data_IF_197846089751
#
_entry.id   IF_197846089751
#
_cell.length_a   1.000
_cell.length_b   1.000
_cell.length_c   1.000
_cell.angle_alpha   90.00
_cell.angle_beta   90.00
_cell.angle_gamma   90.00
#
_symmetry.space_group_name_H-M   'P 1'
#
loop_
_entity.id
_entity.type
_entity.pdbx_description
1 polymer ?
#
# COMPACT_ATOMS: atom_id res chain seq x y z
N UNK A 1 -2.82 -34.17 -0.57
CA UNK A 1 -1.74 -34.15 -1.45
C UNK A 1 -1.33 -32.96 -1.98
N UNK A 2 -1.98 -32.78 -2.99
CA UNK A 2 -1.58 -31.61 -3.86
C UNK A 2 -1.77 -30.15 -3.18
N UNK A 3 -2.04 -29.86 -2.24
CA UNK A 3 -1.95 -28.82 -1.72
C UNK A 3 -0.85 -28.71 -0.55
N UNK A 4 0.13 -29.75 0.35
CA UNK A 4 0.87 -29.76 0.84
C UNK A 4 2.05 -29.82 -0.20
N UNK A 5 2.38 -30.63 -1.13
CA UNK A 5 3.53 -29.97 -2.49
C UNK A 5 3.15 -28.39 -2.59
N UNK A 6 2.35 -28.18 -2.77
CA UNK A 6 2.31 -26.51 -3.48
C UNK A 6 3.05 -25.86 -2.39
N UNK A 7 2.50 -25.74 -0.88
CA UNK A 7 3.28 -25.36 0.27
C UNK A 7 4.69 -25.73 0.28
N UNK A 8 4.91 -26.46 0.05
CA UNK A 8 6.65 -27.05 -0.11
C UNK A 8 7.06 -26.54 -1.02
N UNK A 9 6.85 -26.46 -2.16
CA UNK A 9 7.31 -25.31 -3.35
C UNK A 9 7.60 -23.95 -3.25
N UNK A 10 6.05 -23.77 -2.39
CA UNK A 10 5.76 -22.13 -2.20
C UNK A 10 6.87 -21.44 -1.11
N UNK A 11 7.01 -22.55 -0.14
CA UNK A 11 7.96 -22.38 1.03
C UNK A 11 9.70 -22.55 0.65
N UNK A 12 9.85 -23.23 -0.26
CA UNK A 12 11.50 -23.20 -0.49
C UNK A 12 11.49 -22.11 -1.55
N UNK A 13 10.52 -21.63 -2.10
CA UNK A 13 10.58 -20.25 -3.50
C UNK A 13 10.93 -19.07 -2.52
N UNK A 14 10.35 -19.34 -0.92
CA UNK A 14 10.43 -18.18 -0.63
C UNK A 14 11.96 -18.32 0.21
N UNK A 15 12.42 -19.09 0.79
CA UNK A 15 13.86 -19.53 1.31
C UNK A 15 14.93 -19.47 0.31
N UNK A 16 14.77 -19.60 -1.11
CA UNK A 16 15.71 -19.40 -2.01
C UNK A 16 15.87 -18.06 -2.36
N UNK A 17 14.48 -17.37 -2.56
CA UNK A 17 14.80 -16.05 -2.76
C UNK A 17 14.99 -15.30 -1.85
N UNK A 18 14.67 -15.62 -0.10
CA UNK A 18 15.23 -14.92 0.87
C UNK A 18 17.55 -15.16 0.46
N UNK A 19 17.68 -16.25 0.69
CA UNK A 19 18.89 -16.52 0.40
C UNK A 19 19.83 -16.12 -0.40
N UNK A 20 19.44 -16.02 -2.27
CA UNK A 20 19.86 -15.40 -3.32
C UNK A 20 19.86 -13.96 -3.25
N UNK A 21 18.49 -13.12 -2.56
CA UNK A 21 18.69 -11.77 -2.81
C UNK A 21 19.48 -11.19 -1.34
N UNK A 22 19.03 -11.64 -0.31
CA UNK A 22 19.11 -10.89 0.48
C UNK A 22 20.39 -11.45 1.34
N UNK A 23 20.05 -12.21 1.98
CA UNK A 23 21.75 -12.90 2.67
C UNK A 23 23.17 -12.64 1.29
N UNK A 24 22.88 -13.63 0.61
CA UNK A 24 24.24 -13.83 -0.64
C UNK A 24 24.59 -12.55 -1.61
N UNK A 25 23.16 -11.74 -1.97
CA UNK A 25 22.70 -10.48 -2.78
C UNK A 25 23.18 -9.20 -2.01
N UNK A 26 23.16 -9.16 -0.53
CA UNK A 26 23.38 -8.11 0.03
C UNK A 26 25.37 -8.20 0.65
N UNK A 27 25.52 -9.40 0.63
CA UNK A 27 26.87 -9.52 0.48
C UNK A 27 28.12 -8.88 -0.09
N UNK A 28 27.18 -9.56 -1.29
CA UNK A 28 28.32 -9.22 -2.85
C UNK A 28 28.12 -7.78 -3.02
N UNK A 29 26.66 -7.11 -2.80
CA UNK A 29 26.91 -5.43 -3.16
C UNK A 29 27.19 -4.38 -1.92
N UNK A 30 27.82 -4.97 -0.97
CA UNK A 30 28.63 -4.83 0.40
C UNK A 30 29.67 -4.06 -0.22
N UNK A 31 29.96 -3.10 -0.22
CA UNK A 31 31.10 -1.87 -0.36
C UNK A 31 32.34 -2.47 0.60
N UNK A 32 33.74 -2.23 0.04
CA UNK A 32 34.84 -2.12 1.00
C UNK A 32 34.43 -1.43 2.37
N UNK A 33 34.10 -0.87 3.19
CA UNK A 33 33.66 -0.13 3.82
C UNK A 33 32.55 -0.76 4.71
N UNK A 34 32.10 -1.60 4.41
CA UNK A 34 30.60 -1.83 4.75
C UNK A 34 29.50 -1.84 4.61
N UNK A 35 29.17 -0.83 3.99
CA UNK A 35 28.05 -0.13 3.46
C UNK A 35 27.66 -0.85 2.09
N UNK A 36 26.20 -0.64 2.37
CA UNK A 36 25.34 -1.41 1.35
C UNK A 36 24.64 0.15 0.24
N UNK A 37 24.89 0.64 -0.87
CA UNK A 37 24.93 1.77 -1.44
C UNK A 37 23.51 1.39 -2.72
N UNK A 38 22.50 1.63 -2.51
CA UNK A 38 21.19 1.43 -3.68
C UNK A 38 21.03 2.69 -4.71
N UNK A 39 20.83 2.51 -5.95
CA UNK A 39 20.46 3.34 -6.80
C UNK A 39 19.26 3.73 -7.42
N UNK A 40 18.76 5.09 -6.73
CA UNK A 40 17.63 5.04 -6.96
C UNK A 40 17.70 5.80 -8.40
N UNK A 41 16.42 5.07 -9.40
CA UNK A 41 15.83 5.50 -10.25
C UNK A 41 14.57 6.20 -10.18
N UNK A 42 14.63 7.83 -10.38
CA UNK A 42 14.24 8.84 -10.87
C UNK A 42 12.87 8.54 -11.47
N UNK A 43 12.84 8.01 -13.23
CA UNK A 43 11.99 8.21 -14.06
C UNK A 43 11.65 6.67 -14.46
N UNK A 44 11.77 5.56 -14.12
CA UNK A 44 11.64 4.37 -14.88
C UNK A 44 10.06 3.98 -14.13
N UNK A 45 9.44 4.50 -12.85
CA UNK A 45 8.22 4.18 -12.76
C UNK A 45 7.53 5.10 -13.54
N UNK A 46 6.10 4.55 -13.95
CA UNK A 46 4.86 5.32 -14.92
C UNK A 46 3.95 6.36 -13.72
N UNK A 47 4.40 6.02 -12.54
CA UNK A 47 3.55 6.81 -11.14
C UNK A 47 4.34 8.02 -10.73
N UNK A 48 5.57 7.97 -11.20
CA UNK A 48 6.64 8.99 -10.59
C UNK A 48 7.58 8.47 -9.58
N UNK A 49 7.22 7.10 -8.63
CA UNK A 49 7.50 7.13 -7.46
C UNK A 49 9.18 6.67 -7.82
N UNK A 50 9.70 6.56 -7.03
CA UNK A 50 11.41 5.93 -6.57
C UNK A 50 11.52 4.68 -6.92
N UNK A 51 12.22 4.20 -8.00
CA UNK A 51 12.85 2.47 -7.70
C UNK A 51 14.07 2.49 -6.89
N UNK A 52 14.40 1.42 -6.70
CA UNK A 52 15.66 1.07 -6.07
C UNK A 52 16.36 0.01 -6.50
N UNK A 53 17.75 -0.06 -7.28
CA UNK A 53 18.06 -1.10 -7.90
C UNK A 53 19.69 -1.07 -7.06
N UNK A 54 20.65 -2.27 -7.74
CA UNK A 54 21.83 -2.39 -7.48
C UNK A 54 22.22 -2.63 -6.00
N UNK A 55 21.87 -2.90 -4.66
CA UNK A 55 20.80 -3.59 -4.94
C UNK A 55 19.55 -2.80 -4.68
N UNK A 56 18.23 -3.91 -4.34
CA UNK A 56 16.95 -2.97 -4.46
C UNK A 56 16.25 -3.21 -2.83
N UNK A 57 16.78 -2.17 -2.37
CA UNK A 57 16.36 -2.38 -0.45
C UNK A 57 15.06 -1.70 -0.52
N UNK A 58 13.83 -1.52 -1.42
CA UNK A 58 12.77 -1.06 -1.00
C UNK A 58 11.97 -2.20 -1.24
N UNK A 59 12.29 -3.35 -1.45
CA UNK A 59 11.18 -4.47 -1.40
C UNK A 59 11.93 -5.75 0.07
N UNK A 60 12.90 -5.07 0.65
CA UNK A 60 12.96 -6.06 2.10
C UNK A 60 12.01 -6.30 2.70
N UNK A 61 11.61 -7.78 2.88
CA UNK A 61 10.20 -8.60 3.16
C UNK A 61 10.10 -7.89 4.67
N UNK A 62 8.98 -7.40 5.09
CA UNK A 62 8.53 -6.89 6.33
C UNK A 62 7.65 -7.89 6.84
N UNK A 63 6.92 -8.57 6.42
CA UNK A 63 5.96 -9.00 7.19
C UNK A 63 5.74 -10.89 7.72
N UNK A 64 7.01 -11.21 7.34
CA UNK A 64 7.81 -12.57 7.36
C UNK A 64 8.81 -12.51 8.86
N UNK A 65 8.70 -13.30 9.73
CA UNK A 65 9.44 -13.67 11.08
C UNK A 65 11.34 -13.42 10.30
N UNK A 66 11.33 -14.49 9.39
CA UNK A 66 12.93 -14.30 8.54
C UNK A 66 12.70 -13.06 7.84
N UNK A 67 11.56 -12.34 7.30
CA UNK A 67 11.77 -11.05 6.74
C UNK A 67 12.41 -10.30 7.34
N UNK A 68 11.68 -10.04 8.73
CA UNK A 68 12.27 -9.43 9.36
C UNK A 68 13.50 -9.22 10.27
N UNK A 69 14.08 -10.37 10.52
CA UNK A 69 15.48 -10.35 11.05
C UNK A 69 16.51 -10.18 9.87
N UNK A 70 16.58 -10.02 8.63
CA UNK A 70 16.95 -8.98 7.23
C UNK A 70 17.09 -8.05 7.52
N UNK A 71 15.72 -7.31 8.50
CA UNK A 71 16.41 -5.91 8.51
C UNK A 71 17.12 -5.39 9.43
N UNK A 72 17.26 -6.32 10.80
CA UNK A 72 17.95 -6.46 11.66
C UNK A 72 19.57 -6.49 11.37
N UNK A 73 19.86 -6.51 9.93
CA UNK A 73 21.08 -6.92 9.42
C UNK A 73 21.51 -5.10 9.05
N UNK A 74 20.71 -3.77 8.92
CA UNK A 74 21.17 -2.90 8.04
C UNK A 74 20.91 -2.51 9.85
N UNK A 75 22.38 -1.77 10.07
CA UNK A 75 22.73 -1.09 11.94
C UNK A 75 23.58 0.83 11.16
N UNK A 76 23.80 0.86 12.12
CA UNK A 76 23.81 2.10 12.02
C UNK A 76 25.72 2.19 12.37
N UNK A 77 26.15 3.49 11.51
CA UNK A 77 27.36 3.54 12.03
C UNK A 77 27.71 3.92 13.51
N UNK A 78 29.15 3.84 13.68
CA UNK A 78 29.35 3.99 15.19
C UNK A 78 29.23 5.45 15.27
N UNK A 79 28.64 5.94 16.66
CA UNK A 79 27.93 6.84 17.25
C UNK A 79 26.53 7.57 16.38
N UNK A 80 26.14 6.59 15.38
CA UNK A 80 25.26 7.03 14.73
C UNK A 80 23.79 6.20 15.16
N UNK A 81 22.33 6.44 14.61
CA UNK A 81 21.49 5.82 15.08
C UNK A 81 20.48 6.06 13.86
N UNK A 82 19.72 5.00 13.81
CA UNK A 82 18.75 4.88 12.39
C UNK A 82 17.39 5.82 12.72
N UNK A 83 17.33 6.45 12.09
CA UNK A 83 16.14 7.37 12.14
C UNK A 83 14.69 6.88 11.00
N UNK A 84 13.82 6.35 11.57
CA UNK A 84 12.36 6.20 10.61
C UNK A 84 11.26 7.12 10.86
N UNK A 85 11.08 7.95 10.00
CA UNK A 85 9.71 8.70 9.47
C UNK A 85 9.39 8.37 8.10
N UNK A 86 8.13 8.11 8.42
CA UNK A 86 7.09 8.20 7.53
C UNK A 86 5.53 9.40 7.70
N UNK A 87 5.28 9.02 6.42
CA UNK A 87 3.74 10.17 6.55
C UNK A 87 2.64 9.50 6.85
N UNK A 88 2.17 9.78 8.32
CA UNK A 88 0.80 9.07 8.38
C UNK A 88 -0.56 9.03 7.38
N UNK A 89 -0.42 8.01 6.66
CA UNK A 89 -1.50 7.92 5.55
C UNK A 89 -1.56 9.02 4.25
N UNK A 90 -0.56 9.71 3.91
CA UNK A 90 -0.84 10.38 2.81
C UNK A 90 -1.43 10.32 2.05
N UNK A 91 -1.57 9.46 1.25
CA UNK A 91 -2.14 9.03 -0.05
C UNK A 91 -4.19 9.08 0.50
N UNK A 92 -4.17 8.48 1.74
CA UNK A 92 -5.87 9.10 2.04
C UNK A 92 -6.22 10.53 2.28
N UNK A 93 -5.01 10.78 2.85
CA UNK A 93 -4.95 12.52 3.12
C UNK A 93 -4.94 13.23 1.59
N UNK A 94 -4.18 12.82 0.70
CA UNK A 94 -4.68 13.70 -0.74
C UNK A 94 -5.74 13.18 -1.31
N UNK A 95 -6.09 12.13 -1.16
CA UNK A 95 -7.66 11.67 -1.44
C UNK A 95 -8.68 12.44 -0.77
N UNK A 96 -8.83 13.08 0.07
CA UNK A 96 -9.79 13.75 1.29
C UNK A 96 -10.01 14.86 0.50
N UNK A 97 -8.26 15.42 -0.01
CA UNK A 97 -7.89 17.31 -0.23
C UNK A 97 -8.93 17.02 -1.57
N UNK A 98 -8.38 16.37 -2.56
CA UNK A 98 -8.46 16.27 -3.83
C UNK A 98 -9.92 16.38 -4.26
N UNK A 99 -10.73 14.62 -3.53
CA UNK A 99 -12.32 14.72 -3.90
C UNK A 99 -12.91 15.48 -3.00
N UNK A 100 -12.16 16.75 -2.06
CA UNK A 100 -13.12 17.48 -1.64
C UNK A 100 -13.86 16.95 -0.37
N UNK A 101 -13.75 15.88 -0.10
CA UNK A 101 -14.93 15.10 0.55
C UNK A 101 -14.55 15.58 2.28
N UNK A 102 -15.80 15.83 2.40
CA UNK A 102 -15.69 16.96 4.15
C UNK A 102 -15.93 16.17 5.11
N UNK A 103 -16.44 14.87 5.26
CA UNK A 103 -16.53 13.90 5.97
C UNK A 103 -15.32 13.02 6.10
N UNK A 104 -14.52 12.73 5.34
CA UNK A 104 -13.07 12.46 5.04
C UNK A 104 -11.95 13.15 5.76
N UNK A 105 -11.94 14.52 5.33
CA UNK A 105 -11.21 15.51 5.65
C UNK A 105 -11.54 15.71 7.39
N UNK A 106 -12.91 16.11 8.16
CA UNK A 106 -13.43 16.27 9.15
C UNK A 106 -12.83 14.55 9.83
N UNK A 107 -12.76 13.77 9.45
CA UNK A 107 -12.48 12.59 10.15
C UNK A 107 -10.58 12.35 10.09
N UNK A 108 -9.73 12.81 9.52
CA UNK A 108 -8.46 13.29 9.51
C UNK A 108 -8.20 14.27 10.36
N UNK A 109 -9.29 15.47 10.61
CA UNK A 109 -8.78 16.68 11.35
C UNK A 109 -8.94 16.08 13.23
N UNK A 110 -10.04 15.46 13.01
CA UNK A 110 -10.61 14.75 14.22
C UNK A 110 -9.00 14.56 15.30
N UNK A 111 -8.14 13.79 14.40
CA UNK A 111 -7.25 13.20 14.99
C UNK A 111 -7.39 11.39 15.41
N UNK A 112 -8.21 10.96 15.08
CA UNK A 112 -8.70 9.30 15.38
C UNK A 112 -8.25 8.85 14.32
N UNK A 113 -7.95 7.78 14.54
CA UNK A 113 -7.68 6.60 13.72
C UNK A 113 -8.40 6.16 12.41
N UNK A 114 -8.13 6.78 11.82
CA UNK A 114 -8.74 6.28 10.61
C UNK A 114 -9.31 5.06 9.73
N UNK A 115 -8.74 4.01 10.15
CA UNK A 115 -8.87 2.64 9.69
C UNK A 115 -10.13 2.71 10.75
N UNK A 116 -9.31 2.53 12.17
CA UNK A 116 -11.23 2.55 13.32
C UNK A 116 -12.40 3.03 12.73
N UNK A 117 -12.16 4.28 12.36
CA UNK A 117 -13.47 5.16 11.79
C UNK A 117 -14.28 4.23 11.05
N UNK A 118 -13.27 4.08 9.88
CA UNK A 118 -13.59 3.31 8.81
C UNK A 118 -14.41 1.51 9.17
N UNK A 119 -13.89 1.25 10.00
CA UNK A 119 -13.71 -0.69 10.60
C UNK A 119 -15.57 -0.06 11.17
N UNK A 120 -15.78 0.99 12.04
CA UNK A 120 -17.08 1.06 12.82
C UNK A 120 -17.76 1.52 11.74
N UNK A 121 -17.63 2.10 11.24
CA UNK A 121 -18.88 2.55 10.06
C UNK A 121 -19.35 1.09 9.20
N UNK A 122 -18.35 0.20 8.43
CA UNK A 122 -18.21 -0.66 7.92
C UNK A 122 -18.88 -1.87 8.61
N UNK A 123 -18.46 -1.98 9.21
CA UNK A 123 -18.93 -2.94 10.91
C UNK A 123 -20.34 -3.12 11.80
N UNK A 124 -20.96 -1.97 10.93
CA UNK A 124 -21.54 -1.12 11.93
C UNK A 124 -21.45 -1.21 13.52
N UNK A 125 -20.64 -0.80 14.30
CA UNK A 125 -20.10 -1.52 15.63
C UNK A 125 -19.78 0.48 15.94
N UNK A 126 -19.85 0.34 17.36
CA UNK A 126 -18.98 1.28 17.94
C UNK A 126 -17.69 1.44 17.81
N UNK A 127 -16.73 2.74 17.81
CA UNK A 127 -15.32 2.89 17.86
C UNK A 127 -14.71 2.07 18.88
N UNK A 128 -14.89 1.95 19.74
CA UNK A 128 -14.59 1.45 21.16
C UNK A 128 -15.17 -0.58 21.04
N UNK A 129 -16.09 -1.24 20.10
CA UNK A 129 -15.66 -2.61 19.53
C UNK A 129 -15.45 -3.13 18.62
N UNK A 130 -14.47 -2.12 17.96
CA UNK A 130 -13.45 -2.16 16.63
C UNK A 130 -12.86 -3.08 16.74
N UNK A 131 -12.41 -4.30 16.74
CA UNK A 131 -11.39 -5.24 17.00
C UNK A 131 -10.40 -5.13 15.91
N UNK A 132 -8.77 -5.10 16.24
CA UNK A 132 -7.64 -5.63 15.70
C UNK A 132 -7.87 -6.58 13.72
N UNK A 133 -9.05 -7.53 14.20
CA UNK A 133 -9.22 -8.20 12.61
C UNK A 133 -10.17 -6.84 11.98
N UNK A 134 -11.52 -6.29 12.39
CA UNK A 134 -11.87 -5.06 11.38
C UNK A 134 -10.99 -4.10 11.17
N UNK A 135 -10.44 -3.89 11.95
CA UNK A 135 -9.43 -2.29 11.65
C UNK A 135 -8.82 -3.24 10.51
N UNK A 136 -7.95 -4.15 10.34
CA UNK A 136 -7.09 -4.77 9.04
C UNK A 136 -8.27 -4.84 8.06
N UNK A 137 -8.86 -5.40 8.32
CA UNK A 137 -9.73 -5.33 7.06
C UNK A 137 -10.43 -4.19 6.75
N UNK A 138 -10.66 -3.30 7.13
CA UNK A 138 -11.04 -1.59 6.79
C UNK A 138 -9.49 -0.86 6.38
N UNK A 139 -8.73 -1.25 7.04
CA UNK A 139 -7.54 -1.12 5.86
C UNK A 139 -7.46 -1.17 4.64
N UNK A 140 -7.71 -2.47 4.43
CA UNK A 140 -7.28 -3.05 3.68
C UNK A 140 -8.61 -2.68 2.20
N UNK A 141 -10.01 -1.89 3.00
CA UNK A 141 -10.59 -1.37 1.99
C UNK A 141 -10.39 -0.28 1.85
N UNK A 142 -9.66 0.33 2.86
CA UNK A 142 -9.44 1.89 2.36
C UNK A 142 -7.88 2.26 1.18
N UNK A 143 -6.96 1.23 1.31
CA UNK A 143 -5.89 1.39 0.53
C UNK A 143 -6.69 0.92 -0.41
N UNK A 144 -7.10 -0.26 -0.95
CA UNK A 144 -8.15 -1.29 -2.09
C UNK A 144 -9.09 0.16 -3.06
N UNK A 145 -9.66 0.68 -2.42
CA UNK A 145 -10.26 1.80 -2.99
C UNK A 145 -9.63 3.14 -3.76
N UNK A 146 -8.42 3.36 -2.97
CA UNK A 146 -7.71 4.55 -3.35
C UNK A 146 -6.79 3.74 -4.85
N UNK A 147 -6.46 2.09 -4.41
CA UNK A 147 -5.79 1.76 -5.92
C UNK A 147 -6.81 1.29 -7.12
N UNK A 148 -8.34 1.31 -6.58
CA UNK A 148 -9.24 1.25 -7.56
C UNK A 148 -9.35 -0.30 -7.43
N UNK A 149 -9.44 -0.83 -6.51
CA UNK A 149 -9.50 -2.47 -6.17
C UNK A 149 -10.92 -3.09 -7.03
N UNK A 150 -11.19 -3.93 -7.70
CA UNK A 150 -12.48 -4.40 -7.51
C UNK A 150 -13.08 -5.51 -6.17
N UNK A 151 -14.11 -5.68 -6.02
CA UNK A 151 -14.75 -6.13 -5.16
C UNK A 151 -14.46 -7.79 -5.15
N UNK A 152 -14.11 -8.36 -6.43
CA UNK A 152 -13.57 -9.68 -6.49
C UNK A 152 -12.62 -9.72 -5.33
N UNK A 153 -11.22 -8.47 -6.03
CA UNK A 153 -10.14 -8.45 -5.20
C UNK A 153 -10.09 -8.50 -4.30
N UNK A 154 -10.92 -7.02 -3.34
CA UNK A 154 -10.78 -7.40 -1.90
C UNK A 154 -11.42 -8.74 -1.24
N UNK A 155 -12.51 -9.06 -1.88
CA UNK A 155 -13.17 -10.52 -1.34
C UNK A 155 -12.12 -11.45 -1.27
N UNK A 156 -10.99 -11.43 -1.92
CA UNK A 156 -9.68 -12.32 -1.70
C UNK A 156 -8.64 -12.19 -0.86
N UNK A 157 -8.60 -10.58 -0.40
CA UNK A 157 -7.36 -10.26 0.46
C UNK A 157 -8.08 -10.08 1.71
N UNK A 158 -8.99 -9.96 1.78
CA UNK A 158 -10.00 -9.87 3.20
C UNK A 158 -10.50 -11.17 3.51
N UNK A 159 -10.13 -12.23 2.54
CA UNK A 159 -11.46 -13.87 3.31
C UNK A 159 -12.57 -13.69 3.41
N UNK A 160 -13.36 -12.95 2.40
CA UNK A 160 -14.68 -12.79 2.62
C UNK A 160 -15.52 -13.23 1.57
N UNK A 161 -16.89 -13.34 1.13
CA UNK A 161 -17.52 -13.36 -0.01
C UNK A 161 -17.48 -12.15 -0.71
N UNK A 162 -17.55 -12.53 -1.97
CA UNK A 162 -17.31 -10.88 -3.09
C UNK A 162 -18.57 -10.10 -2.65
N UNK A 163 -19.63 -10.78 -2.28
CA UNK A 163 -21.11 -10.06 -1.56
C UNK A 163 -21.03 -9.03 -0.90
N UNK A 164 -20.17 -9.63 0.24
CA UNK A 164 -20.00 -8.78 1.52
C UNK A 164 -18.57 -7.89 1.30
N UNK A 165 -17.60 -8.01 0.36
CA UNK A 165 -16.40 -7.31 0.04
C UNK A 165 -17.42 -6.06 -1.20
N UNK A 166 -18.34 -6.19 -1.61
CA UNK A 166 -19.13 -5.11 -2.44
C UNK A 166 -20.43 -4.58 -1.66
N UNK A 167 -20.35 -4.80 -0.55
CA UNK A 167 -21.27 -4.03 0.64
C UNK A 167 -20.41 -3.02 1.56
N UNK A 168 -19.40 -3.64 1.77
CA UNK A 168 -17.94 -2.69 2.33
C UNK A 168 -17.53 -1.69 1.32
N UNK A 169 -18.02 -2.33 0.50
CA UNK A 169 -17.22 -0.41 -0.58
C UNK A 169 -18.67 0.22 -0.93
N UNK A 170 -19.56 -0.31 -1.10
CA UNK A 170 -21.08 0.15 -0.40
C UNK A 170 -21.74 1.37 -0.16
N UNK A 171 -20.81 0.77 1.46
CA UNK A 171 -20.84 1.58 2.57
C UNK A 171 -19.96 2.59 3.08
N UNK A 172 -18.35 2.45 2.34
CA UNK A 172 -17.79 3.29 2.37
C UNK A 172 -17.94 4.75 1.19
N UNK A 173 -18.47 4.23 0.01
CA UNK A 173 -18.81 5.05 -0.74
C UNK A 173 -19.97 5.63 -0.46
N UNK A 174 -20.95 5.23 -0.04
CA UNK A 174 -22.10 5.76 1.29
C UNK A 174 -21.36 7.07 1.96
N UNK A 175 -20.63 7.12 2.67
CA UNK A 175 -20.15 8.22 3.68
C UNK A 175 -19.52 8.84 2.92
N UNK A 176 -18.17 8.42 1.87
CA UNK A 176 -17.12 9.56 1.52
C UNK A 176 -17.94 9.53 0.18
N UNK A 177 -18.99 10.19 -0.41
CA UNK A 177 -19.25 10.19 -1.41
C UNK A 177 -18.68 11.36 -2.24
N UNK A 178 -17.85 12.21 -1.81
CA UNK A 178 -17.21 12.70 -2.69
C UNK A 178 -15.67 11.99 -3.50
N UNK A 179 -15.14 11.35 -2.58
CA UNK A 179 -14.46 10.42 -3.37
C UNK A 179 -15.52 9.30 -4.21
N UNK A 180 -15.86 9.13 -4.36
CA UNK A 180 -16.63 8.30 -5.39
C UNK A 180 -17.21 9.16 -6.61
N UNK A 181 -17.51 10.78 -6.16
CA UNK A 181 -17.73 11.52 -7.70
C UNK A 181 -16.07 11.43 -7.97
N UNK A 182 -15.15 11.97 -7.07
CA UNK A 182 -14.20 12.14 -7.73
C UNK A 182 -13.29 10.38 -8.33
N UNK A 183 -13.45 9.71 -8.13
CA UNK A 183 -12.70 8.59 -8.94
C UNK A 183 -13.77 8.28 -9.88
N UNK A 184 -15.26 8.39 -10.49
CA UNK A 184 -15.64 8.66 -11.53
C UNK A 184 -15.18 9.82 -12.71
N UNK A 185 -15.47 10.57 -12.01
CA UNK A 185 -15.15 11.97 -12.67
C UNK A 185 -13.50 11.84 -13.30
N UNK A 186 -12.34 11.52 -12.61
CA UNK A 186 -10.90 11.80 -13.07
C UNK A 186 -10.79 10.56 -14.08
N UNK A 187 -11.42 9.23 -13.94
CA UNK A 187 -11.96 8.06 -15.05
C UNK A 187 -12.31 8.69 -16.36
N UNK A 188 -13.40 9.17 -16.21
CA UNK A 188 -14.03 10.12 -17.48
C UNK A 188 -13.27 10.79 -18.05
N UNK A 189 -12.65 11.55 -17.33
CA UNK A 189 -11.41 13.07 -17.71
C UNK A 189 -10.75 12.36 -18.14
N UNK A 190 -9.56 11.36 -18.14
CA UNK A 190 -8.87 10.93 -18.32
C UNK A 190 -8.92 10.17 -19.76
N UNK A 191 -10.50 9.67 -20.07
CA UNK A 191 -10.63 8.99 -20.95
C UNK A 191 -10.81 9.98 -22.05
N UNK A 192 -11.35 10.82 -21.75
CA UNK A 192 -11.71 12.50 -22.58
C UNK A 192 -10.37 13.02 -22.89
N UNK A 193 -9.49 13.25 -21.94
CA UNK A 193 -8.17 14.04 -22.31
C UNK A 193 -6.79 13.31 -22.66
N UNK A 194 -6.93 11.91 -22.60
CA UNK A 194 -5.68 10.96 -22.79
C UNK A 194 -4.50 11.03 -21.78
N UNK A 195 -5.02 11.64 -20.57
CA UNK A 195 -4.04 11.74 -19.99
C UNK A 195 -4.37 12.27 -17.89
N UNK A 196 -3.56 12.15 -17.48
CA UNK A 196 -3.72 13.05 -15.96
C UNK A 196 -3.16 13.57 -15.52
N UNK A 197 -2.71 13.91 -14.30
CA UNK A 197 -2.16 15.14 -13.46
C UNK A 197 -2.67 14.97 -12.10
N UNK A 198 -0.90 14.93 -11.48
CA UNK A 198 -1.16 15.45 -10.66
C UNK A 198 -1.91 16.24 -9.81
N UNK A 199 -2.21 17.08 -8.78
CA UNK A 199 -1.72 18.16 -7.44
C UNK A 199 -1.01 19.21 -8.13
N UNK A 200 0.25 18.89 -8.40
CA UNK A 200 1.66 19.84 -8.70
C UNK A 200 1.49 20.01 -10.70
N UNK A 201 0.29 19.44 -11.55
CA UNK A 201 0.96 19.33 -12.82
C UNK A 201 1.60 18.02 -13.02
N UNK A 202 2.06 17.39 -12.57
CA UNK A 202 2.75 16.36 -13.16
C UNK A 202 1.70 15.59 -13.89
N UNK A 203 2.05 15.38 -15.32
CA UNK A 203 1.15 14.48 -16.40
C UNK A 203 1.64 13.30 -16.76
N UNK A 204 0.74 12.40 -16.78
CA UNK A 204 1.09 10.94 -17.19
C UNK A 204 -0.32 10.95 -18.07
N UNK A 205 0.76 10.66 -19.44
CA UNK A 205 -0.21 10.17 -20.46
C UNK A 205 -0.90 8.71 -20.41
N UNK A 206 -1.97 8.41 -20.48
CA UNK A 206 -2.51 7.17 -20.72
C UNK A 206 -2.81 6.56 -22.14
N UNK A 207 -2.13 6.54 -23.20
CA UNK A 207 -2.21 6.05 -24.85
C UNK A 207 -2.82 4.41 -24.65
N UNK A 208 -3.24 3.82 -23.58
CA UNK A 208 -4.28 2.68 -23.31
C UNK A 208 -5.56 2.43 -23.20
N UNK A 209 -5.83 3.98 -22.94
CA UNK A 209 -7.26 4.13 -22.74
C UNK A 209 -7.78 4.63 -24.13
N UNK A 210 -7.28 4.67 -25.53
CA UNK A 210 -8.07 4.62 -26.30
C UNK A 210 -8.47 3.76 -27.33
#
# INVERSE_FOLDING_TARGET
LGDVYKRQVLEYRQYAKLKSTYAEGLLKAMDPDGRIRTRFQMTVTATGRLSSTEPNLQNIPTRTDLGSEIRRMFIPAEGCVLVDADYSQIELRLLAHIAGDTEMQAAFRSGEDFHTVTASRVFHVEPQEVTPEMRRRAKAVNFGIVYGISAFSLAQDIGVFQSEAKAYMDSYFAKYHGVRAYMTHVVEQAKADGYVTTLFGRRRDLPELK
#
